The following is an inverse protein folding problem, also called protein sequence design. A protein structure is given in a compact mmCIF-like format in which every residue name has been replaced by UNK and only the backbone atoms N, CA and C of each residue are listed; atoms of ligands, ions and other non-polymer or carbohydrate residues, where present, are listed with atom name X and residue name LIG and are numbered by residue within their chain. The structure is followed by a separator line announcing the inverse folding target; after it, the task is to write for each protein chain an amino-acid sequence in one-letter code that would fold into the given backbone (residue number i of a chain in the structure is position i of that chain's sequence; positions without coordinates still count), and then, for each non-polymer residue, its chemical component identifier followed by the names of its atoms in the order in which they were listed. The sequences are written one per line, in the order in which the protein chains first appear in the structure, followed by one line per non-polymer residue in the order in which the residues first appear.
data_IF_626884020154
#
_entry.id   IF_626884020154
#
_cell.length_a   1.000
_cell.length_b   1.000
_cell.length_c   1.000
_cell.angle_alpha   90.00
_cell.angle_beta   90.00
_cell.angle_gamma   90.00
#
_symmetry.space_group_name_H-M   'P 1'
#
loop_
_entity.id
_entity.type
_entity.pdbx_description
1 polymer ?
#
# COMPACT_ATOMS: atom_id res chain seq x y z
N UNK A 1 -9.01 8.31 -16.72
CA UNK A 1 -8.09 8.03 -16.02
C UNK A 1 -7.85 6.50 -14.96
N UNK A 2 -6.95 5.49 -15.80
CA UNK A 2 -6.90 3.96 -15.09
C UNK A 2 -6.49 4.33 -13.72
N UNK A 3 -6.68 4.55 -12.40
CA UNK A 3 -6.37 4.21 -11.29
C UNK A 3 -5.63 3.11 -11.23
N UNK A 4 -4.22 2.95 -11.42
CA UNK A 4 -3.51 1.55 -10.67
C UNK A 4 -3.90 1.29 -9.34
N UNK A 5 -3.67 -0.22 -9.05
CA UNK A 5 -4.08 -0.39 -7.74
C UNK A 5 -4.66 -0.06 -6.89
N UNK A 6 -5.99 -0.05 -7.61
CA UNK A 6 -7.91 0.13 -6.77
C UNK A 6 -7.46 -0.70 -5.44
N UNK A 7 -7.42 -1.72 -5.93
CA UNK A 7 -7.45 -2.80 -4.42
C UNK A 7 -6.84 -2.83 -3.38
N UNK A 8 -5.63 -1.75 -3.49
CA UNK A 8 -4.78 -1.42 -2.34
C UNK A 8 -5.31 -0.56 -2.05
N UNK A 9 -5.76 0.54 -2.75
CA UNK A 9 -6.51 2.01 -1.89
C UNK A 9 -7.36 1.39 -1.52
N UNK A 10 -8.22 0.52 -1.49
CA UNK A 10 -9.83 -0.06 -1.14
C UNK A 10 -9.16 -0.42 0.22
N UNK A 11 -8.47 -1.39 0.18
CA UNK A 11 -7.70 -1.99 1.40
C UNK A 11 -7.09 -0.83 2.25
N UNK A 12 -6.11 -0.32 2.02
CA UNK A 12 -6.04 0.88 3.23
C UNK A 12 -6.94 1.80 3.71
N UNK A 13 -7.76 2.25 2.70
CA UNK A 13 -9.54 3.14 3.10
C UNK A 13 -10.13 2.23 4.30
N UNK A 14 -10.15 0.69 3.81
CA UNK A 14 -10.92 -0.16 4.30
C UNK A 14 -10.18 -0.22 5.99
N UNK A 15 -8.99 -0.11 5.93
CA UNK A 15 -8.51 -0.13 7.42
C UNK A 15 -8.34 1.10 8.11
N UNK A 16 -8.33 2.06 7.33
CA UNK A 16 -8.25 3.26 8.02
C UNK A 16 -6.49 3.55 8.53
N UNK A 17 -6.07 2.85 7.79
CA UNK A 17 -4.19 3.20 7.32
C UNK A 17 -3.92 4.72 6.40
N UNK A 18 -3.11 5.43 7.01
CA UNK A 18 -1.95 6.26 5.91
C UNK A 18 -1.14 5.63 4.75
N UNK A 19 -1.16 6.11 3.66
CA UNK A 19 -0.09 5.26 2.98
C UNK A 19 1.20 5.07 3.63
N UNK A 20 1.65 6.50 4.42
CA UNK A 20 2.98 6.40 5.22
C UNK A 20 3.61 5.52 6.24
N UNK A 21 2.10 4.93 6.59
CA UNK A 21 1.99 4.28 8.07
C UNK A 21 2.51 2.49 6.80
N UNK A 22 2.01 2.21 5.90
CA UNK A 22 2.33 0.97 4.89
C UNK A 22 3.62 1.30 4.53
N UNK A 23 4.17 2.33 4.19
CA UNK A 23 5.47 2.56 3.74
C UNK A 23 6.34 2.79 4.70
N UNK A 24 6.33 2.62 6.16
CA UNK A 24 7.34 2.60 7.11
C UNK A 24 7.20 0.91 7.26
N UNK A 25 5.80 0.01 7.18
CA UNK A 25 5.87 -1.05 7.90
C UNK A 25 6.66 -2.00 6.77
N UNK A 26 6.93 -1.23 5.13
CA UNK A 26 7.83 -1.80 4.03
C UNK A 26 9.21 -1.06 4.31
N UNK A 27 9.52 -0.32 5.30
CA UNK A 27 10.92 0.24 5.25
C UNK A 27 11.17 0.65 4.01
N UNK A 28 10.06 1.78 3.70
CA UNK A 28 10.31 2.54 1.72
C UNK A 28 9.93 4.13 2.60
N UNK A 29 10.44 5.09 1.74
CA UNK A 29 9.94 5.99 2.36
C UNK A 29 8.56 6.40 1.60
N UNK A 30 7.30 7.29 2.16
CA UNK A 30 6.65 7.26 1.77
C UNK A 30 5.80 8.05 0.25
N UNK A 31 6.83 8.75 -0.30
CA UNK A 31 7.04 9.57 -1.26
C UNK A 31 7.19 8.36 -2.28
N UNK A 32 8.46 7.50 -2.20
CA UNK A 32 8.25 6.24 -3.08
C UNK A 32 7.11 4.91 -3.26
N UNK A 33 6.21 5.19 -2.13
CA UNK A 33 4.90 4.37 -1.70
C UNK A 33 3.87 5.32 -3.24
N UNK A 34 3.86 6.42 -2.87
CA UNK A 34 3.09 7.55 -3.54
C UNK A 34 3.33 7.26 -4.90
N UNK A 35 4.58 7.62 -5.24
CA UNK A 35 5.16 7.20 -6.70
C UNK A 35 4.36 5.39 -7.44
N UNK A 36 4.71 4.42 -6.85
CA UNK A 36 4.37 3.20 -6.69
C UNK A 36 2.51 2.87 -6.93
N UNK A 37 1.92 3.57 -6.25
CA UNK A 37 0.73 4.01 -6.29
C UNK A 37 -0.04 4.39 -7.30
N UNK A 38 0.95 5.07 -8.14
CA UNK A 38 0.30 5.94 -9.82
C UNK A 38 0.85 4.68 -11.01
N UNK A 39 1.37 3.64 -10.39
CA UNK A 39 2.17 2.52 -11.78
C UNK A 39 1.13 1.27 -11.74
N UNK A 40 1.17 0.24 -12.42
CA UNK A 40 0.65 -1.01 -12.41
C UNK A 40 1.80 -1.40 -11.71
N UNK A 41 1.42 -1.84 -10.40
CA UNK A 41 2.46 -2.49 -9.65
C UNK A 41 2.46 -4.11 -10.22
N UNK A 42 3.22 -5.42 -10.14
CA UNK A 42 3.33 -6.80 -9.73
C UNK A 42 2.40 -6.66 -8.46
N UNK A 43 1.91 -8.39 -8.63
CA UNK A 43 0.64 -8.91 -7.54
C UNK A 43 1.78 -9.19 -6.69
N UNK A 44 3.71 -9.11 -6.68
CA UNK A 44 3.90 -9.69 -5.81
C UNK A 44 4.02 -8.43 -4.83
N UNK A 45 4.47 -7.87 -5.43
CA UNK A 45 4.45 -6.02 -4.87
C UNK A 45 3.68 -5.99 -3.88
N UNK A 46 2.18 -5.74 -4.75
CA UNK A 46 0.81 -5.88 -3.79
C UNK A 46 0.46 -6.63 -3.02
N UNK A 47 1.29 -8.13 -2.54
CA UNK A 47 1.23 -8.86 -1.60
C UNK A 47 2.21 -8.72 -0.35
N UNK A 48 2.90 -8.02 -0.77
CA UNK A 48 4.27 -7.07 0.23
C UNK A 48 3.02 -6.04 1.06
N UNK A 49 2.77 -5.08 0.32
CA UNK A 49 1.80 -4.19 0.74
C UNK A 49 0.45 -4.55 1.70
N UNK A 50 -0.03 -5.48 1.14
CA UNK A 50 -1.53 -6.56 1.89
C UNK A 50 -0.74 -7.19 2.95
N UNK A 51 0.42 -7.87 2.97
CA UNK A 51 0.96 -7.89 4.47
C UNK A 51 1.42 -7.07 5.85
N UNK A 52 2.17 -5.81 4.78
CA UNK A 52 2.37 -4.82 5.72
C UNK A 52 0.90 -3.82 6.08
N UNK A 53 -0.14 -3.89 5.46
CA UNK A 53 -1.23 -3.44 6.01
C UNK A 53 -2.10 -4.31 7.23
N UNK A 54 -1.84 -5.81 6.72
CA UNK A 54 -2.06 -6.69 7.71
C UNK A 54 -1.80 -6.71 9.31
N UNK A 55 -0.23 -6.12 8.90
CA UNK A 55 0.72 -5.80 10.22
C UNK A 55 -0.05 -4.84 10.96
N UNK A 56 0.19 -3.87 10.10
CA UNK A 56 -0.62 -2.51 11.10
C UNK A 56 -1.83 -2.67 11.30
N UNK A 57 -3.19 -3.49 11.16
CA UNK A 57 -4.10 -3.56 11.77
C UNK A 57 -4.01 -4.56 12.61
N UNK A 58 -3.01 -5.46 12.59
CA UNK A 58 -3.04 -6.57 13.79
C UNK A 58 -1.79 -6.48 15.04
N UNK A 59 -1.23 -4.70 15.01
CA UNK A 59 -0.81 -4.45 15.97
C UNK A 59 -1.31 -3.41 16.65
#
# INVERSE_FOLDING_TARGET
MALANQDIRAEIRKARIYNWEVAEALGIAEESFSRKLRREMPDKEKDKVRKAISKIISA
#
